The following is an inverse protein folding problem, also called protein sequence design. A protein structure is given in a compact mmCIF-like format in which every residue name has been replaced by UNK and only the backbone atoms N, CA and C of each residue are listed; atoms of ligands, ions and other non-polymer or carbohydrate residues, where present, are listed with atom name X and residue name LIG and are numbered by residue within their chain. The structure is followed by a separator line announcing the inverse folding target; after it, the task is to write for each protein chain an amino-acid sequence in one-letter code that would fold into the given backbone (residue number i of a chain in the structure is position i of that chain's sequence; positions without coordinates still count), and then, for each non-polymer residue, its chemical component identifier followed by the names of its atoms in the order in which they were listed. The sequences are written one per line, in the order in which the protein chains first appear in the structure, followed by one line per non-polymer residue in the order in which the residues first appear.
data_IF_766950790582
#
_entry.id   IF_766950790582
#
_cell.length_a   1.000
_cell.length_b   1.000
_cell.length_c   1.000
_cell.angle_alpha   90.00
_cell.angle_beta   90.00
_cell.angle_gamma   90.00
#
_symmetry.space_group_name_H-M   'P 1'
#
loop_
_entity.id
_entity.type
_entity.pdbx_description
1 polymer ?
#
# COMPACT_ATOMS: atom_id res chain seq x y z
N UNK A 1 33.41 -0.03 -49.59
CA UNK A 1 33.34 1.57 -49.23
C UNK A 1 31.88 2.45 -49.67
N UNK A 2 31.22 1.67 -50.53
CA UNK A 2 29.68 2.43 -50.56
C UNK A 2 28.42 2.12 -49.87
N UNK A 3 28.72 0.74 -48.53
CA UNK A 3 27.54 0.72 -47.97
C UNK A 3 27.91 1.47 -46.58
N UNK A 4 28.62 2.11 -46.46
CA UNK A 4 29.28 3.06 -45.11
C UNK A 4 28.71 4.51 -45.60
N UNK A 5 28.40 5.03 -46.96
CA UNK A 5 27.80 6.01 -46.63
C UNK A 5 26.42 6.25 -46.65
N UNK A 6 25.73 5.13 -47.13
CA UNK A 6 24.62 5.21 -46.75
C UNK A 6 23.97 4.68 -45.33
N UNK A 7 24.05 4.19 -44.79
CA UNK A 7 23.93 4.03 -43.30
C UNK A 7 24.19 5.64 -42.26
N UNK A 8 25.41 6.10 -42.82
CA UNK A 8 24.61 7.88 -42.17
C UNK A 8 23.96 8.35 -42.59
N UNK A 9 22.83 8.27 -43.84
CA UNK A 9 22.29 9.13 -44.68
C UNK A 9 20.91 8.65 -43.69
N UNK A 10 20.55 7.42 -43.43
CA UNK A 10 19.18 6.87 -42.89
C UNK A 10 19.63 7.03 -41.40
N UNK A 11 20.78 7.24 -40.13
CA UNK A 11 21.09 7.63 -38.99
C UNK A 11 20.28 8.96 -39.19
N UNK A 12 20.57 9.84 -40.28
CA UNK A 12 20.82 11.72 -39.82
C UNK A 12 19.20 12.04 -40.78
N UNK A 13 18.47 11.06 -41.53
CA UNK A 13 17.15 11.54 -41.30
C UNK A 13 16.44 11.22 -40.34
N UNK A 14 16.52 9.89 -39.59
CA UNK A 14 15.22 9.02 -38.69
C UNK A 14 16.12 10.44 -37.48
N UNK A 15 17.09 10.79 -36.68
CA UNK A 15 17.21 11.77 -35.87
C UNK A 15 16.75 12.82 -35.92
N UNK A 16 16.77 13.49 -37.42
CA UNK A 16 15.71 14.97 -37.65
C UNK A 16 14.36 14.85 -37.47
N UNK A 17 13.39 13.65 -38.00
CA UNK A 17 12.46 13.03 -37.68
C UNK A 17 11.84 12.93 -36.46
N UNK A 18 13.15 12.49 -35.37
CA UNK A 18 12.70 12.29 -34.68
C UNK A 18 12.80 13.36 -33.94
N UNK A 19 13.30 14.37 -33.86
CA UNK A 19 13.69 15.75 -33.11
C UNK A 19 12.51 16.93 -33.56
N UNK A 20 12.04 16.63 -34.91
CA UNK A 20 10.75 17.80 -35.82
C UNK A 20 9.59 16.50 -34.97
N UNK A 21 9.40 15.53 -34.82
CA UNK A 21 8.63 14.72 -34.42
C UNK A 21 8.52 15.30 -32.66
N UNK A 22 9.36 15.07 -32.01
CA UNK A 22 9.38 15.08 -30.88
C UNK A 22 9.03 17.22 -30.35
N UNK A 23 9.35 17.65 -31.07
CA UNK A 23 9.61 19.07 -31.19
C UNK A 23 7.87 19.76 -31.52
N UNK A 24 7.16 19.40 -32.03
CA UNK A 24 6.25 19.16 -32.40
C UNK A 24 5.00 18.55 -31.56
N UNK A 25 5.09 17.55 -31.02
CA UNK A 25 4.49 16.88 -29.74
C UNK A 25 4.57 17.82 -28.82
N UNK A 26 5.47 18.16 -28.49
CA UNK A 26 6.03 19.18 -27.10
C UNK A 26 5.15 20.28 -27.20
N UNK A 27 5.25 21.12 -28.95
CA UNK A 27 4.79 22.22 -28.81
C UNK A 27 2.78 22.55 -28.91
N UNK A 28 2.43 21.21 -29.17
CA UNK A 28 0.88 20.90 -29.49
C UNK A 28 0.00 20.24 -28.48
N UNK A 29 0.89 19.86 -27.57
CA UNK A 29 0.67 19.83 -26.18
C UNK A 29 -0.74 20.90 -25.68
N UNK A 30 -1.67 20.23 -25.26
CA UNK A 30 -2.60 21.36 -24.87
C UNK A 30 -2.31 21.40 -23.68
N UNK A 31 -1.42 22.20 -22.97
CA UNK A 31 -1.37 22.38 -21.07
C UNK A 31 -2.40 23.53 -20.63
N UNK A 32 -3.26 24.02 -21.36
CA UNK A 32 -3.71 25.25 -21.43
C UNK A 32 -4.76 24.72 -19.24
N UNK A 33 -4.86 23.90 -19.10
CA UNK A 33 -5.31 23.29 -17.87
C UNK A 33 -4.06 24.04 -16.45
N UNK A 34 -4.71 25.12 -16.38
CA UNK A 34 -3.61 25.38 -15.08
C UNK A 34 -3.89 24.77 -14.13
N UNK A 35 -2.70 23.52 -13.62
CA UNK A 35 -2.84 22.92 -12.21
C UNK A 35 -2.62 23.91 -11.21
N UNK A 36 -3.20 24.19 -10.22
CA UNK A 36 -3.34 24.82 -8.82
C UNK A 36 -1.36 23.87 -8.47
N UNK A 37 -0.73 24.60 -7.46
CA UNK A 37 0.55 24.22 -7.02
C UNK A 37 -0.02 24.45 -5.22
N UNK A 38 -1.48 24.51 -4.92
CA UNK A 38 -1.65 25.31 -3.65
C UNK A 38 -2.71 24.20 -2.99
N UNK A 39 -2.54 23.59 -2.18
CA UNK A 39 -3.67 23.07 -1.59
C UNK A 39 -4.73 23.44 -1.59
N UNK A 40 -6.02 23.09 -2.28
CA UNK A 40 -7.52 23.59 -1.51
C UNK A 40 -7.75 23.86 0.00
N UNK A 41 -8.90 24.58 -0.02
CA UNK A 41 -9.19 25.21 1.19
C UNK A 41 -9.78 23.86 1.82
N UNK A 42 -10.20 22.78 1.35
CA UNK A 42 -11.11 21.53 1.69
C UNK A 42 -9.36 20.49 2.13
N UNK A 43 -8.57 20.58 1.81
CA UNK A 43 -7.22 20.32 2.41
C UNK A 43 -7.50 19.80 3.97
N UNK A 44 -6.89 18.49 4.42
CA UNK A 44 -7.01 18.51 5.88
C UNK A 44 -5.59 18.85 6.42
N UNK A 45 -5.53 19.48 7.59
CA UNK A 45 -4.50 19.81 8.51
C UNK A 45 -3.42 18.33 8.52
N UNK A 46 -1.98 18.65 8.58
CA UNK A 46 -1.20 17.54 8.68
C UNK A 46 -1.34 17.48 10.22
N UNK A 47 -1.19 16.69 10.87
CA UNK A 47 -1.38 16.35 12.32
C UNK A 47 -3.33 16.40 12.71
N UNK A 48 -4.12 16.47 11.88
CA UNK A 48 -5.46 16.07 12.83
C UNK A 48 -5.56 14.96 12.39
N UNK A 49 -6.54 14.63 13.78
CA UNK A 49 -6.91 13.52 14.31
C UNK A 49 -8.95 13.62 13.58
N UNK A 50 -8.99 12.08 13.19
CA UNK A 50 -10.60 12.23 13.17
C UNK A 50 -11.49 10.97 13.28
N UNK A 51 -13.03 11.10 13.09
CA UNK A 51 -13.62 10.06 13.37
C UNK A 51 -14.25 9.85 12.39
N UNK A 52 -13.72 9.19 12.01
CA UNK A 52 -14.39 8.22 10.48
C UNK A 52 -14.30 6.58 10.48
N UNK A 53 -15.11 6.30 10.13
CA UNK A 53 -15.31 4.80 10.18
C UNK A 53 -14.21 4.65 8.52
N UNK A 54 -14.00 2.93 8.10
CA UNK A 54 -13.34 2.33 7.16
C UNK A 54 -14.09 2.79 6.00
N UNK A 55 -15.41 2.94 5.72
CA UNK A 55 -15.83 3.26 4.63
C UNK A 55 -15.86 4.66 3.92
N UNK A 56 -15.88 5.53 5.41
CA UNK A 56 -15.88 6.98 5.46
C UNK A 56 -14.03 7.35 4.70
N UNK A 57 -13.48 7.03 5.57
CA UNK A 57 -11.82 7.37 4.41
C UNK A 57 -11.97 6.73 3.44
N UNK A 58 -12.89 6.23 3.02
CA UNK A 58 -12.22 5.61 1.53
C UNK A 58 -12.63 7.09 0.56
N UNK A 59 -13.55 8.14 1.38
CA UNK A 59 -14.28 9.23 0.66
C UNK A 59 -12.88 10.05 0.14
N UNK A 60 -13.08 11.09 -0.62
CA UNK A 60 -11.95 11.91 -0.50
C UNK A 60 -12.69 13.11 0.28
N UNK A 61 -11.74 13.96 1.30
CA UNK A 61 -11.64 14.77 1.79
C UNK A 61 -12.83 16.32 0.91
N UNK A 62 -13.36 16.85 2.04
CA UNK A 62 -13.50 16.39 3.54
C UNK A 62 -14.30 15.02 4.07
N UNK A 63 -13.53 14.87 5.22
CA UNK A 63 -14.19 13.51 5.81
C UNK A 63 -15.71 14.27 6.38
N UNK A 64 -16.52 13.46 6.64
CA UNK A 64 -17.58 13.82 8.04
C UNK A 64 -17.09 14.16 9.28
N UNK A 65 -17.49 14.93 9.58
CA UNK A 65 -17.35 15.12 11.12
C UNK A 65 -16.04 16.26 11.32
N UNK A 66 -15.67 16.49 10.95
CA UNK A 66 -13.92 17.76 11.24
C UNK A 66 -13.12 17.31 11.73
N UNK A 67 -11.72 17.55 11.85
CA UNK A 67 -10.86 17.39 12.60
C UNK A 67 -10.95 17.36 14.56
N UNK A 68 -10.97 16.45 14.88
CA UNK A 68 -10.70 16.72 16.44
C UNK A 68 -9.41 16.49 17.21
N UNK A 69 -9.54 16.84 18.32
CA UNK A 69 -8.05 16.60 19.19
C UNK A 69 -7.56 15.32 19.02
N UNK A 70 -6.53 15.47 18.70
CA UNK A 70 -5.70 14.39 18.91
C UNK A 70 -5.40 13.62 20.09
N UNK A 71 -5.76 14.39 21.44
CA UNK A 71 -5.50 13.86 22.97
C UNK A 71 -7.29 13.20 22.66
N UNK A 72 -8.42 13.23 22.37
CA UNK A 72 -9.59 13.25 22.21
C UNK A 72 -9.32 11.17 21.51
N UNK A 73 -10.58 10.69 21.78
CA UNK A 73 -10.79 9.30 21.18
C UNK A 73 -10.71 10.12 19.46
N UNK A 74 -10.24 9.14 18.47
CA UNK A 74 -10.57 8.85 17.15
C UNK A 74 -10.21 8.10 16.53
N UNK A 75 -9.78 8.12 15.27
CA UNK A 75 -9.58 6.65 14.60
C UNK A 75 -8.49 6.46 13.43
N UNK A 76 -8.38 7.66 12.89
CA UNK A 76 -7.27 7.80 11.93
C UNK A 76 -6.45 9.39 12.36
N UNK A 77 -5.32 9.68 11.80
CA UNK A 77 -4.86 10.77 12.25
C UNK A 77 -4.11 10.97 10.61
N UNK A 78 -4.35 12.28 9.83
CA UNK A 78 -3.40 12.90 8.76
C UNK A 78 -1.88 12.84 9.18
N UNK A 79 -1.20 12.76 8.50
CA UNK A 79 0.22 12.42 8.35
C UNK A 79 1.30 13.12 7.52
N UNK A 80 0.25 13.20 6.40
CA UNK A 80 0.78 14.31 4.98
C UNK A 80 -0.35 14.38 3.95
N UNK A 81 0.10 16.00 3.50
CA UNK A 81 -0.90 16.06 2.29
C UNK A 81 0.45 16.54 1.14
N UNK A 82 -0.32 15.50 -0.16
CA UNK A 82 1.10 16.23 -1.18
C UNK A 82 -0.06 15.97 -2.50
N UNK A 83 0.76 16.66 -3.45
CA UNK A 83 0.01 16.46 -4.87
C UNK A 83 1.10 15.19 -6.20
N UNK A 84 0.14 15.15 -6.95
CA UNK A 84 0.89 14.07 -8.18
C UNK A 84 1.21 15.37 -9.15
N UNK A 85 1.96 14.58 -9.60
CA UNK A 85 3.27 15.00 -10.28
C UNK A 85 2.19 16.20 -11.43
N UNK A 86 2.34 17.21 -12.17
CA UNK A 86 1.77 17.88 -12.83
C UNK A 86 1.73 17.25 -14.55
N UNK A 87 3.18 16.25 -15.01
CA UNK A 87 3.50 15.86 -16.22
C UNK A 87 2.16 14.92 -16.37
N UNK A 88 2.04 13.86 -14.96
CA UNK A 88 1.32 12.58 -14.94
C UNK A 88 -0.43 13.26 -15.31
N UNK A 89 -0.74 14.63 -14.50
CA UNK A 89 -2.02 14.92 -14.11
C UNK A 89 -2.45 15.97 -15.65
N UNK A 90 -1.47 16.12 -16.55
CA UNK A 90 -1.39 16.51 -17.87
C UNK A 90 -1.95 15.59 -18.87
N UNK A 91 -1.23 14.62 -18.63
CA UNK A 91 -1.35 13.51 -19.41
C UNK A 91 -2.67 12.66 -18.95
N UNK A 92 -3.01 12.57 -17.73
CA UNK A 92 -4.22 12.01 -17.81
C UNK A 92 -5.69 13.34 -18.81
N UNK A 93 -5.87 14.27 -18.42
CA UNK A 93 -6.28 15.17 -19.21
C UNK A 93 -6.05 15.02 -20.41
N UNK A 94 -5.41 14.71 -20.84
CA UNK A 94 -4.95 14.39 -22.55
C UNK A 94 -5.09 12.91 -23.30
N UNK A 95 -5.48 12.07 -21.71
CA UNK A 95 -5.67 10.26 -22.14
C UNK A 95 -6.67 10.32 -22.60
N UNK A 96 -7.22 9.10 -23.91
CA UNK A 96 -7.95 8.91 -24.14
C UNK A 96 -8.46 7.19 -24.19
N UNK A 97 -9.47 6.12 -24.43
CA UNK A 97 -9.78 5.14 -24.55
C UNK A 97 -8.86 4.51 -23.54
N UNK A 98 -8.57 3.27 -23.47
CA UNK A 98 -8.03 2.43 -22.56
C UNK A 98 -6.81 3.37 -21.53
N UNK A 99 -5.97 4.36 -22.58
CA UNK A 99 -4.93 5.51 -21.64
C UNK A 99 -5.56 5.83 -20.59
N UNK A 100 -6.79 6.44 -20.17
CA UNK A 100 -7.25 6.96 -19.51
C UNK A 100 -7.10 6.02 -18.16
N UNK A 101 -7.72 4.89 -18.20
CA UNK A 101 -7.55 3.98 -17.09
C UNK A 101 -5.95 3.66 -16.70
N UNK A 102 -4.98 3.28 -17.89
CA UNK A 102 -3.77 2.93 -17.20
C UNK A 102 -3.16 4.57 -16.76
N UNK A 103 -3.39 5.39 -16.83
CA UNK A 103 -2.90 7.10 -16.56
C UNK A 103 -3.50 7.48 -15.01
N UNK A 104 -4.76 7.05 -14.97
CA UNK A 104 -5.61 6.87 -14.10
C UNK A 104 -4.89 6.38 -12.32
N UNK A 105 -4.58 4.63 -12.91
CA UNK A 105 -3.74 4.09 -12.24
C UNK A 105 -2.93 4.54 -11.37
N UNK A 106 -1.88 5.07 -12.66
CA UNK A 106 -0.55 5.64 -12.07
C UNK A 106 -0.47 6.82 -11.07
N UNK A 107 -1.74 7.81 -11.50
CA UNK A 107 -1.71 9.08 -10.96
C UNK A 107 -2.30 8.44 -9.21
N UNK A 108 -3.11 7.25 -8.73
CA UNK A 108 -3.45 5.83 -7.52
C UNK A 108 -2.00 5.55 -7.67
N UNK A 109 -1.12 5.33 -8.03
CA UNK A 109 0.01 4.99 -7.78
C UNK A 109 1.34 5.47 -7.13
N UNK A 110 1.25 6.90 -7.53
CA UNK A 110 2.20 8.13 -7.13
C UNK A 110 1.63 8.51 -5.58
N UNK A 111 0.38 8.59 -5.60
CA UNK A 111 -0.01 9.12 -4.13
C UNK A 111 0.08 7.92 -3.28
N UNK A 112 -0.61 7.08 -3.45
CA UNK A 112 0.11 5.70 -2.77
C UNK A 112 1.35 5.41 -1.89
N UNK A 113 2.44 5.21 -3.10
CA UNK A 113 3.74 5.35 -2.73
C UNK A 113 3.98 6.40 -2.20
N UNK A 114 3.75 7.24 -2.29
CA UNK A 114 3.97 8.87 -1.69
C UNK A 114 3.43 8.19 -0.03
N UNK A 115 2.13 8.38 0.56
CA UNK A 115 1.77 7.76 1.63
C UNK A 115 2.36 6.75 2.30
N UNK A 116 3.27 5.62 1.64
CA UNK A 116 3.43 4.01 2.28
C UNK A 116 5.05 4.55 2.68
N UNK A 117 6.02 5.80 2.26
CA UNK A 117 7.20 5.92 2.63
C UNK A 117 7.19 7.30 3.25
N UNK A 118 6.17 8.26 2.95
CA UNK A 118 5.49 8.82 4.57
C UNK A 118 5.62 8.37 5.66
N UNK A 119 4.22 7.52 5.87
CA UNK A 119 3.71 6.71 6.94
C UNK A 119 4.68 5.71 7.18
N UNK A 120 6.06 5.09 7.09
CA UNK A 120 6.61 4.34 7.49
C UNK A 120 7.90 5.47 8.24
N UNK A 121 8.32 6.66 7.92
CA UNK A 121 8.88 7.79 9.00
C UNK A 121 7.67 8.35 10.06
N UNK A 122 6.75 8.37 9.26
CA UNK A 122 5.59 9.05 10.84
C UNK A 122 5.32 7.85 11.81
N UNK A 123 4.88 6.75 11.54
CA UNK A 123 5.39 5.60 12.23
C UNK A 123 6.37 5.12 13.40
N UNK A 124 7.59 5.58 12.80
CA UNK A 124 8.71 5.25 13.18
C UNK A 124 9.13 3.61 13.04
N UNK A 125 8.77 3.40 12.24
CA UNK A 125 9.12 1.46 11.96
C UNK A 125 8.50 0.67 10.71
N UNK A 126 8.43 -0.40 10.18
CA UNK A 126 7.75 -0.99 9.65
C UNK A 126 6.46 -1.33 9.65
N UNK A 127 5.42 -0.66 9.22
CA UNK A 127 4.06 -0.34 9.42
C UNK A 127 3.58 -1.73 9.32
N UNK A 128 4.19 -2.60 8.52
CA UNK A 128 3.32 -3.98 8.70
C UNK A 128 3.54 -4.81 9.33
N UNK A 129 4.06 -4.69 10.10
CA UNK A 129 4.35 -5.22 11.82
C UNK A 129 3.45 -4.87 12.78
N UNK A 130 2.87 -3.38 12.77
CA UNK A 130 1.93 -2.82 13.12
C UNK A 130 0.10 -2.81 13.04
N UNK A 131 -0.48 -2.89 13.98
CA UNK A 131 -2.11 -2.98 13.91
C UNK A 131 -2.27 -1.52 12.88
N UNK A 132 -1.95 -1.28 12.40
CA UNK A 132 -2.19 -0.07 11.17
C UNK A 132 -2.74 0.06 10.12
N UNK A 133 -3.24 0.75 9.67
CA UNK A 133 -3.42 1.09 7.66
C UNK A 133 -2.78 2.14 7.16
N UNK A 134 -2.13 2.02 6.69
CA UNK A 134 -1.93 3.75 5.81
C UNK A 134 -2.93 3.85 4.49
N UNK A 135 -3.53 5.24 4.88
CA UNK A 135 -4.91 5.43 3.67
C UNK A 135 -3.82 6.30 2.67
N UNK A 136 -4.68 6.39 1.55
CA UNK A 136 -4.29 7.44 0.58
C UNK A 136 -5.82 7.63 0.27
N UNK A 137 -6.56 9.51 0.86
CA UNK A 137 -7.62 9.80 -0.17
C UNK A 137 -7.42 10.83 -0.79
N UNK A 138 -8.48 10.87 -1.96
CA UNK A 138 -8.21 12.61 -2.62
C UNK A 138 -8.70 13.55 -2.34
N UNK A 139 -8.08 14.79 -2.00
CA UNK A 139 -8.56 16.29 -1.69
C UNK A 139 -9.83 16.69 -2.92
N UNK A 140 -10.63 17.46 -2.38
CA UNK A 140 -11.95 17.70 -3.85
C UNK A 140 -11.36 19.05 -3.72
N UNK A 141 -10.99 18.99 -4.91
CA UNK A 141 -11.45 18.23 -6.06
C UNK A 141 -10.74 17.25 -6.65
N UNK A 142 -10.55 16.19 -6.80
CA UNK A 142 -9.47 15.17 -7.24
C UNK A 142 -8.98 15.54 -8.22
N UNK A 143 -9.40 16.31 -9.35
CA UNK A 143 -8.71 16.57 -10.65
C UNK A 143 -7.61 16.98 -10.54
N UNK A 144 -7.20 17.84 -9.24
CA UNK A 144 -6.24 19.02 -9.08
C UNK A 144 -5.04 17.97 -8.56
N UNK A 145 -5.44 16.71 -8.44
CA UNK A 145 -4.26 15.57 -8.16
C UNK A 145 -3.75 15.47 -6.27
N UNK A 146 -4.64 16.79 -5.67
CA UNK A 146 -4.24 16.37 -4.18
C UNK A 146 -5.01 15.66 -3.53
N UNK A 147 -3.67 14.76 -2.53
CA UNK A 147 -4.22 14.01 -1.82
C UNK A 147 -3.59 14.45 -0.42
N UNK A 148 -4.25 13.45 0.74
CA UNK A 148 -3.78 13.10 2.19
C UNK A 148 -3.55 11.68 2.75
N UNK A 149 -2.87 11.68 2.82
CA UNK A 149 -1.83 10.54 3.51
C UNK A 149 -2.44 10.66 5.11
N UNK A 150 -3.01 9.49 5.28
CA UNK A 150 -3.76 9.18 6.54
C UNK A 150 -3.36 7.84 7.42
N UNK A 151 -3.51 7.68 8.78
CA UNK A 151 -3.14 6.55 9.51
C UNK A 151 -3.94 6.03 10.23
N UNK A 152 -4.68 5.04 10.15
CA UNK A 152 -5.69 4.61 11.02
C UNK A 152 -5.27 3.45 11.86
N UNK A 153 -6.02 2.97 13.17
CA UNK A 153 -5.77 1.82 13.70
C UNK A 153 -6.52 0.73 13.82
N UNK A 154 -5.90 -0.33 13.30
CA UNK A 154 -7.22 -1.02 12.68
C UNK A 154 -7.69 -2.58 13.72
N UNK A 155 -8.49 -2.75 13.62
CA UNK A 155 -8.95 -4.42 14.79
C UNK A 155 -8.68 -5.80 14.26
N UNK A 156 -8.01 -5.82 12.96
CA UNK A 156 -7.69 -6.99 12.47
C UNK A 156 -7.02 -6.99 11.05
N UNK A 157 -6.45 -7.83 10.29
CA UNK A 157 -5.70 -7.77 9.34
C UNK A 157 -6.09 -7.12 7.84
N UNK A 158 -7.25 -7.54 7.82
CA UNK A 158 -7.65 -7.09 6.60
C UNK A 158 -8.11 -5.10 6.55
N UNK A 159 -8.13 -4.55 7.71
CA UNK A 159 -8.27 -3.01 7.63
C UNK A 159 -9.46 -2.58 7.72
N UNK A 160 -10.53 -3.50 7.35
CA UNK A 160 -11.87 -2.72 7.44
C UNK A 160 -12.82 -2.48 8.44
N UNK A 161 -12.29 -2.20 9.59
CA UNK A 161 -12.83 -1.63 10.69
C UNK A 161 -11.76 -1.48 11.47
N UNK A 162 -11.78 -0.28 11.68
CA UNK A 162 -10.83 0.98 12.99
C UNK A 162 -10.68 0.68 14.32
N UNK A 163 -9.78 0.93 15.18
CA UNK A 163 -9.62 1.08 16.56
C UNK A 163 -10.28 2.31 16.95
N UNK A 164 -11.08 2.65 17.40
CA UNK A 164 -11.50 4.09 18.24
C UNK A 164 -9.83 4.26 19.76
N UNK A 165 -9.12 4.96 19.43
CA UNK A 165 -7.70 5.36 20.07
C UNK A 165 -7.60 6.74 20.88
N UNK A 166 -7.02 6.92 22.10
CA UNK A 166 -6.41 8.25 22.41
C UNK A 166 -5.01 8.16 22.06
N UNK A 167 -4.54 9.74 21.97
CA UNK A 167 -3.15 9.66 21.37
C UNK A 167 -2.67 10.05 20.03
N UNK A 168 -1.65 10.83 19.76
CA UNK A 168 -1.49 10.69 18.37
C UNK A 168 -0.83 9.30 17.84
N UNK A 169 -0.68 8.91 16.48
CA UNK A 169 -0.58 7.71 16.12
C UNK A 169 1.28 7.38 15.24
N UNK A 170 1.95 9.19 15.75
CA UNK A 170 2.98 9.41 15.29
C UNK A 170 3.81 8.63 16.31
N UNK A 171 4.92 7.98 16.19
CA UNK A 171 5.45 7.04 16.30
C UNK A 171 5.13 6.18 17.09
N UNK A 172 3.70 5.56 16.96
CA UNK A 172 3.34 4.32 17.68
C UNK A 172 3.63 3.13 16.98
N UNK A 173 4.11 2.77 15.64
CA UNK A 173 4.04 1.54 15.36
C UNK A 173 5.04 0.23 15.91
N UNK A 174 5.57 0.90 16.91
CA UNK A 174 6.78 -0.52 17.64
C UNK A 174 5.55 -0.75 18.80
N UNK A 175 4.74 0.04 19.00
CA UNK A 175 3.54 0.20 20.20
C UNK A 175 2.36 -0.39 20.17
N UNK A 176 2.14 -0.53 18.74
CA UNK A 176 1.28 -1.72 18.54
C UNK A 176 1.89 -2.75 17.23
N UNK A 177 2.59 -3.88 17.90
CA UNK A 177 2.47 -4.56 17.35
C UNK A 177 1.95 -6.08 16.98
N UNK A 178 1.73 -6.06 15.49
CA UNK A 178 0.73 -7.51 15.43
C UNK A 178 1.05 -8.45 16.36
N UNK A 179 0.15 -9.44 16.42
CA UNK A 179 0.48 -10.68 17.17
C UNK A 179 -0.52 -11.99 16.74
N UNK A 180 -1.44 -12.42 17.32
CA UNK A 180 -2.85 -13.23 17.07
C UNK A 180 -3.88 -13.30 16.65
N UNK A 181 -4.45 -13.86 16.11
CA UNK A 181 -5.68 -13.60 15.22
C UNK A 181 -7.07 -14.41 15.04
N UNK A 182 -8.18 -14.36 15.68
CA UNK A 182 -9.18 -15.33 15.65
C UNK A 182 -10.21 -14.71 14.92
N UNK A 183 -10.81 -15.79 13.91
CA UNK A 183 -12.02 -14.61 12.63
C UNK A 183 -11.39 -13.44 12.35
N UNK A 184 -10.16 -13.63 11.75
CA UNK A 184 -9.68 -11.85 11.43
C UNK A 184 -9.89 -10.79 12.18
N UNK A 185 -9.84 -10.80 13.93
CA UNK A 185 -9.61 -9.81 14.82
C UNK A 185 -8.37 -9.96 14.93
N UNK A 186 -7.28 -9.04 15.42
CA UNK A 186 -6.74 -9.38 16.80
C UNK A 186 -6.60 -9.39 17.85
N UNK A 187 -6.11 -10.79 18.00
CA UNK A 187 -6.60 -10.67 19.96
C UNK A 187 -4.91 -11.09 20.83
N UNK A 188 -4.98 -11.53 21.81
CA UNK A 188 -4.08 -11.92 22.91
C UNK A 188 -3.43 -12.61 22.41
N UNK A 189 -2.50 -13.00 22.08
CA UNK A 189 -1.43 -14.96 21.67
C UNK A 189 -1.85 -16.26 23.17
N UNK A 190 -2.31 -15.20 24.07
CA UNK A 190 -2.45 -16.02 25.41
C UNK A 190 -3.91 -16.26 25.11
N UNK A 191 -4.65 -15.66 24.67
CA UNK A 191 -6.03 -16.46 24.01
C UNK A 191 -6.55 -17.42 23.13
N UNK A 192 -7.66 -18.19 23.14
CA UNK A 192 -7.95 -18.85 21.58
C UNK A 192 -7.62 -17.67 20.63
N UNK A 193 -7.18 -18.76 19.70
CA UNK A 193 -6.79 -17.96 18.12
C UNK A 193 -6.46 -19.08 17.26
N UNK A 194 -6.60 -18.32 15.75
CA UNK A 194 -6.93 -19.26 14.86
C UNK A 194 -5.51 -19.01 13.92
N UNK A 195 -4.73 -17.94 14.30
CA UNK A 195 -3.37 -17.53 13.44
C UNK A 195 -2.62 -16.70 14.20
N UNK A 196 -1.47 -16.53 13.69
CA UNK A 196 -0.71 -15.56 14.66
C UNK A 196 0.60 -15.37 13.37
N UNK A 197 1.06 -13.82 13.87
CA UNK A 197 1.51 -13.12 12.57
C UNK A 197 3.36 -13.93 12.67
N UNK A 198 4.00 -14.48 11.74
CA UNK A 198 5.16 -14.85 11.54
C UNK A 198 5.62 -13.65 10.93
N UNK A 199 5.63 -12.73 10.36
CA UNK A 199 6.96 -11.75 9.76
C UNK A 199 6.21 -11.26 8.30
N UNK A 200 6.62 -10.96 7.82
CA UNK A 200 6.35 -9.97 6.25
C UNK A 200 7.45 -10.64 5.00
N UNK A 201 6.81 -10.18 3.83
CA UNK A 201 6.97 -10.78 2.66
C UNK A 201 7.32 -10.03 1.53
N UNK A 202 7.95 -9.59 1.14
CA UNK A 202 8.23 -8.10 -0.44
C UNK A 202 8.37 -9.46 -1.32
N UNK A 203 7.83 -8.90 -2.23
CA UNK A 203 7.99 -9.11 -3.87
C UNK A 203 8.57 -8.37 -4.10
N UNK A 204 10.13 -8.69 -4.91
CA UNK A 204 10.69 -7.52 -5.97
C UNK A 204 10.20 -6.86 -7.49
N UNK A 205 9.61 -5.97 -7.44
CA UNK A 205 9.30 -5.33 -8.72
C UNK A 205 9.63 -6.29 -9.92
N UNK A 206 10.62 -6.41 -9.93
CA UNK A 206 11.40 -7.06 -11.25
C UNK A 206 10.46 -8.61 -11.92
N UNK A 207 9.95 -8.84 -11.03
CA UNK A 207 9.35 -10.33 -10.63
C UNK A 207 8.12 -10.48 -9.90
N UNK A 208 7.67 -9.20 -10.19
CA UNK A 208 6.15 -8.58 -9.67
C UNK A 208 5.12 -9.15 -10.81
N UNK A 209 3.93 -10.06 -10.63
CA UNK A 209 3.52 -10.51 -11.55
C UNK A 209 2.07 -9.19 -11.39
N UNK A 210 1.84 -8.63 -12.67
CA UNK A 210 0.41 -8.18 -12.64
C UNK A 210 -0.85 -8.89 -12.74
N UNK A 211 -0.53 -10.21 -12.93
CA UNK A 211 -1.62 -11.26 -12.81
C UNK A 211 -1.89 -11.81 -10.93
N UNK A 212 -3.34 -11.41 -10.99
CA UNK A 212 -3.61 -12.02 -9.58
C UNK A 212 -3.73 -13.50 -8.60
N UNK A 213 -3.52 -14.22 -9.58
CA UNK A 213 -3.40 -15.44 -9.25
C UNK A 213 -1.70 -16.00 -9.03
N UNK A 214 -0.65 -15.11 -10.23
CA UNK A 214 0.26 -15.47 -10.07
C UNK A 214 0.95 -14.25 -8.84
N UNK A 215 0.25 -13.14 -8.18
CA UNK A 215 0.40 -12.34 -6.80
C UNK A 215 0.25 -13.72 -6.12
N UNK A 216 -0.82 -13.81 -5.58
CA UNK A 216 -1.15 -15.15 -5.00
C UNK A 216 -0.56 -16.52 -4.70
N UNK A 217 -0.08 -16.56 -5.90
CA UNK A 217 0.96 -17.97 -5.69
C UNK A 217 2.51 -17.27 -4.85
N UNK A 218 2.85 -16.44 -5.52
CA UNK A 218 4.22 -15.58 -4.81
C UNK A 218 4.00 -15.24 -3.44
N UNK A 219 2.78 -14.70 -3.20
CA UNK A 219 2.57 -14.30 -1.53
C UNK A 219 2.71 -15.58 -0.73
N UNK A 220 1.71 -16.77 -1.31
CA UNK A 220 1.84 -17.68 -0.68
C UNK A 220 3.20 -19.17 -0.30
N UNK A 221 3.49 -18.64 -1.41
CA UNK A 221 4.89 -19.27 -1.41
C UNK A 221 6.00 -18.75 -0.73
N UNK A 222 6.11 -17.40 -1.01
CA UNK A 222 6.64 -16.26 0.61
C UNK A 222 6.50 -16.35 2.08
N UNK A 223 5.11 -16.62 1.93
CA UNK A 223 4.32 -16.73 3.72
C UNK A 223 4.99 -17.76 3.60
N UNK A 224 5.14 -19.04 3.09
CA UNK A 224 4.79 -20.11 3.76
C UNK A 224 6.40 -20.56 4.43
N UNK A 225 7.68 -19.73 3.46
CA UNK A 225 8.87 -19.91 3.73
C UNK A 225 9.06 -18.97 4.79
N UNK A 226 8.34 -17.51 5.18
CA UNK A 226 8.48 -16.90 6.28
C UNK A 226 7.67 -17.90 7.40
N UNK A 227 6.62 -18.28 7.44
CA UNK A 227 6.27 -19.33 8.37
C UNK A 227 7.05 -20.61 8.92
N UNK A 228 7.87 -21.29 8.29
CA UNK A 228 8.67 -22.52 8.47
C UNK A 228 9.93 -21.61 9.08
N UNK A 229 10.54 -20.41 8.54
CA UNK A 229 11.64 -19.89 9.33
C UNK A 229 11.10 -19.25 11.06
N UNK A 230 9.77 -18.41 11.11
CA UNK A 230 9.02 -18.44 12.52
C UNK A 230 9.10 -19.51 12.91
N UNK A 231 8.78 -21.04 12.81
CA UNK A 231 8.55 -22.16 13.84
C UNK A 231 9.87 -22.64 14.27
N UNK A 232 11.10 -22.08 13.43
CA UNK A 232 12.58 -22.28 13.50
C UNK A 232 12.56 -23.78 12.56
N UNK A 233 12.23 -24.06 11.40
CA UNK A 233 12.56 -25.41 10.39
C UNK A 233 13.49 -24.54 9.03
N UNK A 234 13.30 -25.73 8.32
CA UNK A 234 14.06 -25.09 7.19
C UNK A 234 12.65 -25.17 6.76
N UNK A 235 13.40 -24.31 4.82
CA UNK A 235 12.27 -23.97 3.93
C UNK A 235 11.68 -25.08 2.89
N UNK A 236 12.08 -26.51 3.26
CA UNK A 236 11.50 -27.81 3.01
C UNK A 236 11.16 -28.71 4.08
N UNK A 237 10.72 -27.80 5.09
CA UNK A 237 9.89 -28.71 6.16
C UNK A 237 8.31 -28.84 5.95
N UNK A 238 7.69 -29.52 6.02
CA UNK A 238 6.28 -29.72 6.35
C UNK A 238 5.83 -29.43 7.32
N UNK A 239 4.80 -28.60 7.48
CA UNK A 239 3.85 -28.93 8.92
C UNK A 239 2.16 -28.56 8.41
N UNK A 240 1.73 -30.15 7.63
CA UNK A 240 0.31 -30.15 6.74
C UNK A 240 -0.61 -29.99 7.95
N UNK A 241 -0.15 -29.53 9.34
CA UNK A 241 -1.40 -29.25 10.34
C UNK A 241 -2.00 -27.42 10.32
N UNK A 242 -0.56 -27.20 9.64
CA UNK A 242 -1.09 -25.42 9.59
C UNK A 242 -1.14 -25.03 8.10
N UNK A 243 -1.64 -23.80 8.07
CA UNK A 243 -1.62 -23.04 6.46
C UNK A 243 -0.95 -21.65 6.47
N UNK A 244 -0.34 -21.22 5.72
CA UNK A 244 0.14 -19.75 5.62
C UNK A 244 -0.78 -19.03 4.66
N UNK A 245 -0.91 -17.90 5.25
CA UNK A 245 -1.73 -17.09 4.68
C UNK A 245 -1.00 -15.70 4.85
N UNK A 246 -1.78 -14.61 3.54
CA UNK A 246 -0.84 -13.31 3.33
C UNK A 246 -1.90 -12.24 3.30
N UNK A 247 -1.79 -11.15 3.95
CA UNK A 247 -2.35 -9.99 3.92
C UNK A 247 -1.36 -8.84 3.04
N UNK A 248 -2.07 -8.30 2.09
CA UNK A 248 -1.58 -7.54 1.26
C UNK A 248 -2.42 -6.86 0.12
N UNK A 249 -1.69 -6.28 -0.93
CA UNK A 249 -2.39 -6.23 -2.26
C UNK A 249 -2.40 -7.86 -2.81
N UNK A 250 -4.25 -7.04 -3.56
CA UNK A 250 -4.83 -8.32 -4.12
C UNK A 250 -4.51 -8.52 -5.65
N UNK A 251 -4.94 -7.34 -5.88
CA UNK A 251 -4.69 -7.25 -7.58
C UNK A 251 -3.77 -6.51 -8.47
N UNK A 252 -3.96 -6.14 -9.54
CA UNK A 252 -2.30 -5.63 -10.45
C UNK A 252 -2.72 -3.92 -10.25
N UNK A 253 -4.34 -3.62 -9.85
CA UNK A 253 -4.35 -1.81 -9.44
C UNK A 253 -3.86 -1.68 -8.16
N UNK A 254 -4.02 -2.26 -7.57
CA UNK A 254 -3.40 -2.76 -5.43
C UNK A 254 -1.71 -2.59 -5.81
N UNK A 255 -1.21 -3.52 -6.67
CA UNK A 255 -0.27 -3.55 -6.72
C UNK A 255 0.61 -2.41 -7.23
N UNK A 256 0.00 -1.94 -8.48
CA UNK A 256 1.05 -0.80 -9.37
C UNK A 256 0.53 0.93 -8.08
N UNK A 257 1.90 0.88 -7.54
CA UNK A 257 1.98 1.82 -6.64
C UNK A 257 2.14 1.08 -5.01
N UNK A 258 1.33 0.73 -4.86
CA UNK A 258 1.55 -0.03 -3.40
C UNK A 258 2.82 -0.47 -3.12
N UNK A 259 2.94 -0.51 -1.91
CA UNK A 259 3.55 -1.56 -1.09
C UNK A 259 3.44 -2.95 -1.30
N UNK A 260 4.99 -3.54 -2.02
CA UNK A 260 4.70 -4.84 -2.55
C UNK A 260 4.79 -5.82 -1.22
N UNK A 261 4.93 -5.82 -0.34
CA UNK A 261 5.13 -5.96 1.03
C UNK A 261 3.68 -6.96 1.50
N UNK A 262 3.60 -7.86 2.04
CA UNK A 262 2.94 -9.26 2.20
C UNK A 262 3.29 -9.27 4.08
N UNK A 263 2.14 -9.01 4.65
CA UNK A 263 2.11 -9.30 6.17
C UNK A 263 1.56 -11.05 6.13
N UNK A 264 2.78 -12.17 6.88
CA UNK A 264 2.23 -13.27 6.54
C UNK A 264 1.63 -13.53 8.18
N UNK A 265 1.19 -15.20 8.34
CA UNK A 265 0.36 -15.37 9.13
C UNK A 265 0.39 -16.84 8.85
N UNK A 266 0.98 -17.97 9.88
CA UNK A 266 0.13 -18.96 9.85
C UNK A 266 -1.20 -19.33 11.07
N UNK A 267 -2.18 -20.16 10.00
CA UNK A 267 -2.76 -20.53 10.81
C UNK A 267 -3.30 -21.94 10.27
N UNK A 268 -4.38 -22.14 11.59
CA UNK A 268 -4.39 -23.56 12.51
C UNK A 268 -5.95 -23.88 12.20
N UNK A 269 -6.00 -25.22 11.70
CA UNK A 269 -7.93 -25.47 11.72
C UNK A 269 -8.25 -25.72 12.96
N UNK A 270 -8.05 -25.72 13.82
CA UNK A 270 -8.06 -25.42 15.57
C UNK A 270 -7.27 -24.56 16.40
N UNK A 271 -8.56 -23.71 17.44
CA UNK A 271 -7.84 -22.85 18.34
C UNK A 271 -6.70 -23.26 19.13
N UNK A 272 -5.67 -22.27 18.94
CA UNK A 272 -4.43 -22.47 19.66
C UNK A 272 -4.47 -21.66 21.20
N UNK A 273 -4.13 -21.94 21.70
CA UNK A 273 -3.93 -21.57 23.32
C UNK A 273 -2.54 -20.51 23.54
N UNK A 274 -1.32 -20.69 22.60
CA UNK A 274 -0.21 -19.86 22.69
C UNK A 274 0.76 -19.99 21.41
N UNK A 275 1.52 -19.05 21.85
CA UNK A 275 2.34 -18.54 20.58
C UNK A 275 3.12 -19.72 19.46
N UNK A 276 3.00 -20.28 18.73
CA UNK A 276 3.93 -21.45 18.03
C UNK A 276 5.28 -20.78 17.43
N UNK A 277 5.68 -19.75 17.80
CA UNK A 277 6.89 -19.03 18.02
C UNK A 277 8.03 -20.35 18.02
N UNK A 278 8.99 -21.16 16.85
CA UNK A 278 9.79 -21.86 17.46
C UNK A 278 9.47 -22.99 18.10
N UNK A 279 8.71 -23.47 17.73
CA UNK A 279 7.84 -24.63 18.55
C UNK A 279 8.86 -26.14 17.12
N UNK A 280 9.34 -25.41 16.03
CA UNK A 280 9.60 -27.14 15.23
C UNK A 280 8.82 -27.65 15.23
N UNK A 281 8.97 -29.25 14.91
CA UNK A 281 8.35 -29.86 14.92
C UNK A 281 6.89 -30.30 15.57
N UNK A 282 7.09 -29.73 17.32
CA UNK A 282 6.58 -29.98 18.13
C UNK A 282 5.02 -30.31 17.84
N UNK A 283 4.57 -30.79 19.23
CA UNK A 283 3.03 -30.98 18.33
C UNK A 283 2.30 -29.01 18.84
N UNK A 284 1.55 -28.64 18.22
CA UNK A 284 0.40 -27.34 18.18
C UNK A 284 0.02 -27.60 19.75
N UNK A 285 -0.19 -26.05 20.14
CA UNK A 285 -1.11 -25.86 21.37
C UNK A 285 -2.12 -25.57 21.52
N UNK A 286 -3.10 -26.92 21.32
CA UNK A 286 -4.55 -26.37 21.12
C UNK A 286 -5.03 -25.99 22.64
N UNK A 287 -6.07 -25.26 22.56
CA UNK A 287 -6.92 -24.99 23.30
C UNK A 287 -7.84 -25.89 24.17
#
# INVERSE_FOLDING_TARGET
MAHCFLMKRVLLIVVVLALIGGGAYWLLRDTSRKIPHTPPAAAPQVGSCWKVDAAGAKAAFPWPGGAVDCAAAHTTEVFHVGQVGDDLLHRLDSATGEDVKLTQNLVYAQARRACVVQGTAFLGGNWHESKVQILASWVAPAADGFFACAVAAVTGPAGDEFATREGSLSKAGPSLPIGCISALKYVDCTAPHDGEYSGSYSIAPMDAPFDETAVRNASTKGCTGVGLRYLGLSETADRSDLSAAAVGPKNGSDWLGSDQTFACYLVSSRPLKASIAKIGTGPLPFA
#
